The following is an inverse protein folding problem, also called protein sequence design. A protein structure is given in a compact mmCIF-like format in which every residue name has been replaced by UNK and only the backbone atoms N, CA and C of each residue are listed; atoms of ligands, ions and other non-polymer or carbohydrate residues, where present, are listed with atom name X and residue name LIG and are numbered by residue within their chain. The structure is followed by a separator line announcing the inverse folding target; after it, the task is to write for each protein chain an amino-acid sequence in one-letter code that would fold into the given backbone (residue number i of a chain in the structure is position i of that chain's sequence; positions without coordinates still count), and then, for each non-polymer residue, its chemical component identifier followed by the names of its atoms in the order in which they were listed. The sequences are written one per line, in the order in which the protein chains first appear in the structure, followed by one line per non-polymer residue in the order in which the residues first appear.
data_IF_316286256601
#
_entry.id   IF_316286256601
#
_cell.length_a   1.000
_cell.length_b   1.000
_cell.length_c   1.000
_cell.angle_alpha   90.00
_cell.angle_beta   90.00
_cell.angle_gamma   90.00
#
_symmetry.space_group_name_H-M   'P 1'
#
loop_
_entity.id
_entity.type
_entity.pdbx_description
1 polymer ?
#
# COMPACT_ATOMS: atom_id res chain seq x y z
N UNK A 1 15.08 -3.14 -7.53
CA UNK A 1 13.24 -3.40 -6.88
C UNK A 1 13.15 -4.49 -6.01
N UNK A 2 13.08 -4.28 -4.82
CA UNK A 2 12.81 -5.18 -3.86
C UNK A 2 11.19 -5.50 -3.38
N UNK A 3 10.62 -6.23 -3.47
CA UNK A 3 9.45 -6.68 -2.94
C UNK A 3 9.42 -7.09 -1.45
N UNK A 4 8.64 -6.01 -0.33
CA UNK A 4 8.38 -6.93 0.63
C UNK A 4 7.14 -7.31 0.81
N UNK A 5 6.53 -8.09 1.72
CA UNK A 5 5.17 -8.65 2.16
C UNK A 5 5.01 -8.36 3.48
N UNK A 6 3.90 -7.91 4.10
CA UNK A 6 3.59 -8.31 5.55
C UNK A 6 2.40 -8.39 5.85
N UNK A 7 2.23 -9.58 6.59
CA UNK A 7 1.68 -9.84 6.84
C UNK A 7 0.68 -9.59 7.84
N UNK A 8 -0.91 -9.47 7.27
CA UNK A 8 -1.49 -8.46 8.63
C UNK A 8 -2.76 -9.80 9.32
N UNK A 9 -2.92 -9.67 10.00
CA UNK A 9 -4.17 -10.03 11.24
C UNK A 9 -5.90 -10.47 10.40
N UNK A 10 -5.47 -11.66 10.18
CA UNK A 10 -6.72 -12.29 9.38
C UNK A 10 -8.00 -12.28 10.86
N UNK A 11 -9.12 -11.68 10.30
CA UNK A 11 -10.40 -11.73 11.07
C UNK A 11 -11.22 -12.92 11.27
N UNK A 12 -10.44 -13.92 10.27
CA UNK A 12 -11.37 -15.13 10.11
C UNK A 12 -10.47 -16.50 9.75
N UNK A 13 -11.20 -17.21 10.04
CA UNK A 13 -10.32 -18.42 10.21
C UNK A 13 -10.42 -19.11 8.47
N UNK A 14 -8.89 -19.36 7.60
CA UNK A 14 -8.61 -19.47 6.29
C UNK A 14 -9.04 -18.50 5.82
N UNK A 15 -9.00 -17.18 6.23
CA UNK A 15 -8.49 -16.05 5.22
C UNK A 15 -6.73 -15.75 5.39
N UNK A 16 -6.14 -15.19 4.70
CA UNK A 16 -4.84 -14.39 5.13
C UNK A 16 -5.13 -13.10 4.03
N UNK A 17 -4.31 -11.88 4.73
CA UNK A 17 -4.32 -10.48 4.34
C UNK A 17 -2.86 -9.88 4.51
N UNK A 18 -2.48 -8.95 3.29
CA UNK A 18 -1.17 -8.97 3.29
C UNK A 18 -0.91 -7.44 2.76
N UNK A 19 -0.24 -6.44 3.38
CA UNK A 19 0.40 -5.63 2.92
C UNK A 19 1.74 -5.55 1.87
N UNK A 20 1.93 -5.05 0.91
CA UNK A 20 3.07 -5.45 0.14
C UNK A 20 3.26 -4.09 -0.02
N UNK A 21 4.76 -4.07 -0.13
CA UNK A 21 5.48 -2.89 -0.05
C UNK A 21 6.77 -2.88 -1.42
N UNK A 22 7.00 -1.68 -2.16
CA UNK A 22 8.09 -1.80 -3.25
C UNK A 22 9.32 -0.44 -2.89
N UNK A 23 10.24 -1.31 -2.72
CA UNK A 23 11.57 -0.41 -2.33
C UNK A 23 12.72 -0.25 -3.39
N UNK A 24 12.77 0.62 -3.56
CA UNK A 24 13.79 1.13 -4.49
C UNK A 24 14.98 2.13 -3.93
N UNK A 25 16.03 1.71 -4.95
CA UNK A 25 17.16 3.06 -4.57
C UNK A 25 17.90 2.00 -3.83
N UNK A 26 19.31 3.12 -2.99
CA UNK A 26 20.30 2.50 -2.37
C UNK A 26 19.61 2.46 -1.10
N UNK A 27 19.96 1.07 -0.44
CA UNK A 27 20.01 1.28 0.88
C UNK A 27 20.55 2.52 1.83
N UNK A 28 21.55 2.34 1.73
CA UNK A 28 22.56 3.62 2.62
C UNK A 28 22.15 5.40 1.76
N UNK A 29 21.20 5.43 1.67
CA UNK A 29 20.81 6.33 1.10
C UNK A 29 20.27 7.27 1.74
N UNK A 30 20.75 8.49 2.21
CA UNK A 30 20.97 9.20 3.26
C UNK A 30 19.41 10.04 3.19
N UNK A 31 18.44 9.82 2.18
CA UNK A 31 17.72 10.29 2.32
C UNK A 31 16.38 8.97 2.04
N UNK A 32 15.16 8.79 3.14
CA UNK A 32 14.11 7.97 2.64
C UNK A 32 12.64 8.59 2.01
N UNK A 33 12.02 8.23 1.14
CA UNK A 33 10.50 9.05 0.45
C UNK A 33 9.32 7.45 0.74
N UNK A 34 8.63 7.73 1.93
CA UNK A 34 7.29 6.53 1.84
C UNK A 34 6.03 7.01 1.07
N UNK A 35 5.47 6.35 0.57
CA UNK A 35 4.44 6.92 -0.52
C UNK A 35 3.62 5.47 -0.41
N UNK A 36 2.26 6.40 0.46
CA UNK A 36 1.13 5.10 0.52
C UNK A 36 -0.23 5.80 -0.08
N UNK A 37 -0.18 4.78 -0.95
CA UNK A 37 -1.97 5.13 -1.92
C UNK A 37 -2.54 4.16 -1.22
N UNK A 38 -4.10 4.85 -2.01
CA UNK A 38 -5.44 4.14 -1.66
C UNK A 38 -5.80 3.49 -0.27
N UNK A 39 -5.80 4.17 0.79
CA UNK A 39 -6.42 4.25 2.27
C UNK A 39 -7.82 3.86 2.31
N UNK A 40 -8.42 4.29 0.52
CA UNK A 40 -9.79 3.75 0.97
C UNK A 40 -10.04 2.81 -0.75
N UNK A 41 -10.64 2.08 -0.32
CA UNK A 41 -10.60 0.92 -1.19
C UNK A 41 -10.97 1.34 -2.95
N UNK A 42 -12.15 2.50 -2.95
CA UNK A 42 -12.75 3.30 -3.92
C UNK A 42 -11.74 4.32 -4.76
N UNK A 43 -10.78 4.59 -4.02
CA UNK A 43 -9.96 5.45 -4.77
C UNK A 43 -8.92 4.95 -5.89
N UNK A 44 -9.96 4.86 -6.82
CA UNK A 44 -9.11 4.14 -8.56
C UNK A 44 -8.23 5.26 -8.78
N UNK A 45 -8.22 6.63 -8.51
CA UNK A 45 -6.73 7.34 -9.16
C UNK A 45 -5.45 7.06 -8.31
N UNK A 46 -5.77 6.75 -6.92
CA UNK A 46 -4.85 6.95 -5.89
C UNK A 46 -4.46 5.29 -6.67
N UNK A 47 -5.22 4.28 -7.09
CA UNK A 47 -4.26 2.87 -7.44
C UNK A 47 -3.42 3.25 -8.52
N UNK A 48 -4.29 3.88 -9.73
CA UNK A 48 -3.72 4.23 -10.80
C UNK A 48 -2.55 4.86 -11.12
N UNK A 49 -2.16 6.30 -10.02
CA UNK A 49 -0.96 6.72 -9.76
C UNK A 49 -0.17 5.90 -9.09
N UNK A 50 -0.49 5.09 -8.43
CA UNK A 50 0.71 3.88 -7.69
C UNK A 50 0.98 3.48 -8.48
N UNK A 51 0.51 2.61 -9.54
CA UNK A 51 0.93 1.84 -10.78
C UNK A 51 2.25 2.61 -11.84
N UNK A 52 1.57 3.94 -11.92
CA UNK A 52 2.55 4.87 -12.62
C UNK A 52 3.89 4.92 -11.94
N UNK A 53 3.52 5.61 -10.27
CA UNK A 53 4.79 5.37 -10.22
C UNK A 53 5.81 4.40 -9.39
N UNK A 54 5.09 3.04 -9.60
CA UNK A 54 5.96 1.73 -9.44
C UNK A 54 6.51 1.85 -10.92
N UNK A 55 6.05 1.85 -11.87
CA UNK A 55 6.83 1.49 -13.36
C UNK A 55 8.35 2.77 -13.48
N UNK A 56 8.06 3.81 -13.18
CA UNK A 56 8.50 5.16 -13.26
C UNK A 56 10.06 5.25 -12.36
N UNK A 57 10.01 4.62 -10.83
CA UNK A 57 10.81 4.10 -10.09
C UNK A 57 11.35 2.91 -10.71
N UNK A 58 10.87 2.13 -11.26
CA UNK A 58 11.77 0.73 -11.82
C UNK A 58 12.29 1.08 -13.28
N UNK A 59 12.19 2.27 -13.45
CA UNK A 59 13.00 2.81 -14.72
C UNK A 59 14.51 3.15 -14.43
N UNK A 60 13.71 4.50 -13.34
CA UNK A 60 15.22 5.47 -12.32
C UNK A 60 15.98 4.69 -11.44
N UNK A 61 15.59 3.46 -11.01
CA UNK A 61 16.38 2.65 -10.35
C UNK A 61 17.61 1.68 -11.46
N UNK A 62 16.71 1.26 -13.08
CA UNK A 62 17.66 0.95 -13.81
C UNK A 62 18.70 1.86 -14.45
N UNK A 63 18.10 2.69 -14.10
CA UNK A 63 19.01 3.70 -15.19
C UNK A 63 20.32 4.17 -14.13
N UNK A 64 20.07 4.41 -12.59
CA UNK A 64 21.03 4.36 -11.72
C UNK A 64 21.08 5.99 -11.03
N UNK A 65 19.69 6.63 -11.33
CA UNK A 65 19.26 7.90 -10.97
C UNK A 65 18.76 8.19 -9.51
N UNK A 66 18.48 6.92 -9.02
CA UNK A 66 18.18 7.08 -7.35
C UNK A 66 19.26 7.30 -7.27
N UNK A 67 18.69 8.56 -6.06
CA UNK A 67 19.72 8.81 -4.71
C UNK A 67 19.21 9.18 -3.51
N UNK A 68 18.02 8.65 -3.39
CA UNK A 68 17.21 8.41 -2.43
C UNK A 68 16.55 6.92 -2.00
N UNK A 69 16.26 6.25 -0.74
CA UNK A 69 15.25 5.04 -0.62
C UNK A 69 13.50 5.58 -0.99
N UNK A 70 13.29 5.19 -1.52
CA UNK A 70 11.69 4.88 -2.11
C UNK A 70 11.08 3.54 -1.80
N UNK A 71 9.78 3.83 -0.77
CA UNK A 71 9.12 2.64 -0.47
C UNK A 71 7.66 3.34 -1.01
N UNK A 72 7.11 2.29 -1.95
CA UNK A 72 5.73 2.72 -2.45
C UNK A 72 5.07 1.63 -1.90
N UNK A 73 3.51 1.82 -1.43
CA UNK A 73 2.90 1.02 -0.83
C UNK A 73 1.55 1.08 -1.36
N UNK A 74 0.92 0.36 -2.44
CA UNK A 74 0.21 0.90 -3.64
C UNK A 74 -1.53 0.48 -2.96
N UNK A 75 -1.59 0.12 -2.33
CA UNK A 75 -2.54 -0.38 -1.62
C UNK A 75 -2.08 -0.31 0.32
N UNK A 76 -3.29 0.40 0.67
CA UNK A 76 -2.49 0.72 2.09
C UNK A 76 -3.86 0.07 2.98
N UNK A 77 -4.87 -0.56 2.78
CA UNK A 77 -5.89 -0.75 3.16
C UNK A 77 -6.34 -2.47 1.95
N UNK A 78 -6.28 -2.97 1.92
CA UNK A 78 -6.43 -4.40 1.64
C UNK A 78 -7.25 -5.13 1.95
N UNK A 79 -7.78 -4.27 3.35
CA UNK A 79 -9.36 -5.10 3.95
C UNK A 79 -10.35 -4.64 3.01
N UNK A 80 -10.64 -3.15 3.06
CA UNK A 80 -11.35 -2.59 2.18
C UNK A 80 -11.47 -2.92 0.71
N UNK A 81 -10.72 -3.44 0.24
CA UNK A 81 -10.39 -4.38 -1.25
C UNK A 81 -11.34 -4.90 -1.21
N UNK A 82 -11.73 -5.66 -0.32
CA UNK A 82 -12.66 -7.28 -0.33
C UNK A 82 -14.03 -7.06 0.42
N UNK A 83 -13.88 -6.10 0.57
CA UNK A 83 -15.39 -5.54 1.57
C UNK A 83 -16.57 -5.36 0.29
N UNK A 84 -16.94 -6.19 -0.16
CA UNK A 84 -18.41 -5.94 -1.35
C UNK A 84 -19.39 -6.60 -0.79
N UNK A 85 -20.21 -5.70 0.20
CA UNK A 85 -21.48 -6.04 0.77
C UNK A 85 -22.59 -4.90 -0.06
N UNK A 86 -23.44 -6.00 -1.13
CA UNK A 86 -24.54 -4.96 -2.06
C UNK A 86 -24.07 -3.91 -2.81
N UNK A 87 -22.83 -4.46 -3.41
CA UNK A 87 -22.07 -3.16 -4.70
C UNK A 87 -22.29 -1.89 -3.68
N UNK A 88 -22.19 -1.53 -2.66
CA UNK A 88 -21.70 -0.26 -2.01
C UNK A 88 -20.26 -0.50 -1.07
N UNK A 89 -19.15 0.02 -1.62
CA UNK A 89 -18.07 0.01 -0.42
C UNK A 89 -18.05 0.38 0.55
N UNK A 90 -17.79 -0.46 1.82
CA UNK A 90 -18.02 0.50 3.34
C UNK A 90 -16.49 0.89 4.11
N UNK A 91 -15.97 1.13 3.00
CA UNK A 91 -14.11 2.01 3.10
C UNK A 91 -14.57 2.99 4.24
N UNK A 92 -15.30 3.08 5.49
CA UNK A 92 -15.05 3.81 6.19
C UNK A 92 -15.61 3.88 7.40
N UNK A 93 -15.88 2.55 8.27
CA UNK A 93 -16.72 1.67 9.10
C UNK A 93 -16.50 0.56 9.31
N UNK A 94 -15.40 -0.30 10.52
CA UNK A 94 -15.61 -1.32 10.82
C UNK A 94 -17.20 -1.85 11.42
N UNK A 95 -17.51 -2.97 11.03
CA UNK A 95 -18.59 -3.12 11.71
C UNK A 95 -18.46 -4.02 13.41
N UNK A 96 -18.29 -2.63 14.50
CA UNK A 96 -18.14 -2.56 15.84
C UNK A 96 -17.24 -1.97 16.41
N UNK A 97 -16.14 -1.18 15.76
CA UNK A 97 -15.55 -0.17 15.73
C UNK A 97 -15.52 1.19 15.57
N UNK A 98 -15.94 2.68 15.86
CA UNK A 98 -15.77 3.24 14.88
C UNK A 98 -14.39 4.44 15.34
N UNK A 99 -13.47 3.31 14.40
CA UNK A 99 -11.69 3.65 14.77
C UNK A 99 -11.68 3.91 12.98
N UNK A 100 -11.35 4.73 12.43
CA UNK A 100 -10.85 5.04 11.25
C UNK A 100 -9.46 3.99 10.75
N UNK A 101 -9.63 3.62 10.04
CA UNK A 101 -8.30 2.35 9.70
C UNK A 101 -6.89 3.22 9.12
N UNK A 102 -6.48 4.15 9.73
CA UNK A 102 -5.64 5.23 9.46
C UNK A 102 -4.24 4.75 10.11
N UNK A 103 -4.56 4.09 11.34
CA UNK A 103 -3.41 4.04 12.56
C UNK A 103 -2.96 3.00 12.76
N UNK A 104 -2.64 2.36 11.77
CA UNK A 104 -1.61 0.95 11.83
C UNK A 104 -0.13 1.23 11.02
N UNK A 105 0.87 2.34 11.92
CA UNK A 105 2.09 2.93 11.73
C UNK A 105 2.96 2.80 12.92
N UNK A 106 3.39 1.49 13.45
CA UNK A 106 4.09 1.81 14.69
C UNK A 106 5.70 2.47 14.02
#
# INVERSE_FOLDING_TARGET
MQTRIHPLTSPTLGTARTLVSHHYGPDDASRKVYIQASPHADELPGMVVAWYLKRHFAQLERDGRLRAQIVLVPVANPAGLNQHWLGTQMGRFGNGEARQGNLLVP
#
